data_IF_398717702635
#
_entry.id   IF_398717702635
#
_cell.length_a   1.000
_cell.length_b   1.000
_cell.length_c   1.000
_cell.angle_alpha   90.00
_cell.angle_beta   90.00
_cell.angle_gamma   90.00
#
_symmetry.space_group_name_H-M   'P 1'
#
loop_
_entity.id
_entity.type
_entity.pdbx_description
1 polymer ?
#
# COMPACT_ATOMS: atom_id res chain seq x y z
N UNK A 1 -29.30 -19.35 -58.35
CA UNK A 1 -28.76 -19.52 -56.70
C UNK A 1 -29.80 -20.04 -55.77
N UNK A 2 -29.15 -20.70 -55.09
CA UNK A 2 -30.03 -21.45 -54.23
C UNK A 2 -29.86 -20.14 -52.93
N UNK A 3 -31.01 -19.59 -52.22
CA UNK A 3 -30.42 -18.71 -51.59
C UNK A 3 -30.74 -20.00 -49.92
N UNK A 4 -29.55 -20.54 -49.77
CA UNK A 4 -29.19 -21.45 -48.47
C UNK A 4 -29.21 -20.28 -46.99
N UNK A 5 -30.96 -20.29 -45.79
CA UNK A 5 -30.63 -19.92 -44.98
C UNK A 5 -29.89 -20.26 -43.82
N UNK A 6 -29.31 -19.99 -43.11
CA UNK A 6 -29.16 -20.03 -41.67
C UNK A 6 -29.60 -21.22 -40.76
N UNK A 7 -29.65 -22.36 -40.78
CA UNK A 7 -30.23 -23.37 -39.62
C UNK A 7 -30.32 -23.09 -38.35
N UNK A 8 -31.05 -23.86 -38.00
CA UNK A 8 -31.26 -23.73 -36.64
C UNK A 8 -30.31 -23.80 -35.96
N UNK A 9 -29.68 -25.08 -36.09
CA UNK A 9 -28.50 -25.45 -35.62
C UNK A 9 -27.23 -24.72 -35.49
N UNK A 10 -26.98 -23.55 -36.56
CA UNK A 10 -26.10 -22.65 -36.73
C UNK A 10 -26.22 -21.85 -36.11
N UNK A 11 -27.62 -21.39 -36.07
CA UNK A 11 -27.63 -19.93 -35.11
C UNK A 11 -27.34 -20.17 -33.59
N UNK A 12 -27.91 -21.85 -32.94
CA UNK A 12 -27.45 -21.72 -31.55
C UNK A 12 -26.31 -21.90 -31.43
N UNK A 13 -25.49 -22.78 -32.46
CA UNK A 13 -23.84 -22.88 -31.85
C UNK A 13 -23.44 -21.52 -32.51
N UNK A 14 -24.02 -20.62 -33.09
CA UNK A 14 -23.41 -19.10 -33.02
C UNK A 14 -23.28 -18.30 -32.01
N UNK A 15 -24.41 -18.63 -31.22
CA UNK A 15 -25.25 -17.96 -30.08
C UNK A 15 -23.85 -18.38 -29.03
N UNK A 16 -24.17 -19.78 -29.10
CA UNK A 16 -23.33 -20.48 -27.85
C UNK A 16 -21.78 -19.88 -27.85
N UNK A 17 -21.23 -20.02 -29.24
CA UNK A 17 -19.50 -19.66 -29.36
C UNK A 17 -19.61 -17.80 -28.75
N UNK A 18 -20.83 -17.10 -29.46
CA UNK A 18 -20.69 -15.66 -29.04
C UNK A 18 -20.85 -15.71 -27.62
N UNK A 19 -21.69 -16.24 -26.75
CA UNK A 19 -21.80 -16.20 -25.66
C UNK A 19 -20.92 -16.22 -24.61
N UNK A 20 -19.64 -17.24 -25.09
CA UNK A 20 -18.36 -18.17 -24.33
C UNK A 20 -17.60 -16.73 -24.86
N UNK A 21 -17.37 -16.69 -25.52
CA UNK A 21 -16.36 -15.51 -26.17
C UNK A 21 -16.79 -13.82 -25.32
N UNK A 22 -18.00 -13.86 -24.83
CA UNK A 22 -18.46 -12.61 -24.24
C UNK A 22 -18.30 -12.91 -22.96
N UNK A 23 -18.52 -13.53 -22.34
CA UNK A 23 -17.95 -13.90 -20.75
C UNK A 23 -16.66 -14.08 -20.87
N UNK A 24 -15.62 -15.19 -21.59
CA UNK A 24 -14.18 -15.00 -21.15
C UNK A 24 -13.96 -13.29 -21.52
N UNK A 25 -14.39 -12.41 -22.14
CA UNK A 25 -14.02 -10.98 -22.52
C UNK A 25 -14.25 -10.41 -20.80
N UNK A 26 -15.54 -10.23 -20.52
CA UNK A 26 -15.80 -10.00 -19.21
C UNK A 26 -14.88 -10.50 -17.64
N UNK A 27 -14.64 -11.66 -17.94
CA UNK A 27 -14.00 -11.87 -17.04
C UNK A 27 -12.14 -11.14 -16.84
N UNK A 28 -12.32 -11.42 -18.35
CA UNK A 28 -10.75 -10.41 -18.29
C UNK A 28 -10.96 -9.09 -18.48
N UNK A 29 -11.90 -8.37 -18.15
CA UNK A 29 -12.46 -6.81 -17.94
C UNK A 29 -11.96 -6.69 -16.67
N UNK A 30 -13.11 -8.06 -16.03
CA UNK A 30 -13.14 -7.81 -14.08
C UNK A 30 -11.48 -7.83 -13.57
N UNK A 31 -10.62 -8.93 -14.02
CA UNK A 31 -9.23 -8.87 -13.45
C UNK A 31 -8.48 -7.51 -13.81
N UNK A 32 -8.15 -6.97 -14.71
CA UNK A 32 -7.77 -5.54 -15.18
C UNK A 32 -8.25 -4.70 -14.35
N UNK A 33 -9.66 -4.32 -14.03
CA UNK A 33 -10.42 -3.55 -12.99
C UNK A 33 -9.92 -3.96 -11.89
N UNK A 34 -10.04 -4.78 -10.86
CA UNK A 34 -9.32 -5.08 -9.89
C UNK A 34 -7.91 -4.65 -9.57
N UNK A 35 -7.17 -4.78 -10.87
CA UNK A 35 -5.58 -4.56 -10.86
C UNK A 35 -5.24 -3.09 -10.74
N UNK A 36 -6.24 -2.41 -11.44
CA UNK A 36 -6.29 -1.11 -10.99
C UNK A 36 -6.64 -0.18 -10.01
N UNK A 37 -7.79 -0.70 -9.17
CA UNK A 37 -8.24 -0.43 -8.02
C UNK A 37 -6.95 -0.59 -7.21
N UNK A 38 -6.61 -1.95 -6.83
CA UNK A 38 -5.05 -2.09 -5.76
C UNK A 38 -3.97 -1.32 -6.59
N UNK A 39 -3.88 -0.92 -7.93
CA UNK A 39 -2.33 -0.03 -7.94
C UNK A 39 -2.95 1.27 -7.66
N UNK A 40 -3.86 1.70 -7.92
CA UNK A 40 -4.58 3.05 -7.06
C UNK A 40 -4.15 2.98 -5.64
N UNK A 41 -4.45 1.96 -4.77
CA UNK A 41 -4.69 2.16 -3.25
C UNK A 41 -3.00 2.02 -3.20
N UNK A 42 -2.31 1.15 -3.92
CA UNK A 42 -0.95 1.60 -3.61
C UNK A 42 -0.18 2.97 -3.79
N UNK A 43 -0.56 3.41 -4.47
CA UNK A 43 0.09 4.33 -5.00
C UNK A 43 -0.15 6.11 -3.88
N UNK A 44 -1.60 5.57 -3.59
CA UNK A 44 -2.39 6.42 -2.60
C UNK A 44 -1.70 5.70 -1.21
N UNK A 45 -1.03 4.87 -0.85
CA UNK A 45 -0.40 4.41 -0.02
C UNK A 45 1.23 4.75 -0.26
N UNK A 46 1.63 4.72 -1.07
CA UNK A 46 3.07 5.61 -1.30
C UNK A 46 3.14 6.84 -0.88
N UNK A 47 2.33 7.96 -1.39
CA UNK A 47 1.98 9.22 -0.84
C UNK A 47 1.61 9.52 0.24
N UNK A 48 1.30 8.91 1.32
CA UNK A 48 0.96 8.86 2.61
C UNK A 48 3.07 8.52 3.03
N UNK A 49 3.05 7.53 3.00
CA UNK A 49 4.61 7.18 3.29
C UNK A 49 5.57 8.18 2.92
N UNK A 50 4.85 8.91 1.78
CA UNK A 50 5.77 9.86 1.62
C UNK A 50 5.86 11.28 2.27
N UNK A 51 4.66 11.49 2.96
CA UNK A 51 4.51 12.27 3.76
C UNK A 51 4.76 11.95 4.81
N UNK A 52 4.57 11.10 5.77
CA UNK A 52 5.33 10.53 6.98
C UNK A 52 6.96 10.50 7.23
N UNK A 53 7.37 10.69 6.14
CA UNK A 53 9.11 10.40 5.64
C UNK A 53 9.30 11.91 5.92
N UNK A 54 8.63 12.85 5.20
CA UNK A 54 8.53 14.61 5.40
C UNK A 54 8.46 15.18 6.81
N UNK A 55 7.46 14.60 7.16
CA UNK A 55 6.81 14.65 9.04
C UNK A 55 7.80 14.54 9.98
N UNK A 56 8.13 13.04 9.27
CA UNK A 56 9.07 12.41 10.37
C UNK A 56 10.62 11.69 9.77
N UNK A 57 11.46 12.69 9.84
CA UNK A 57 12.70 12.34 9.26
C UNK A 57 13.36 11.12 10.12
N UNK A 58 14.12 10.07 9.39
CA UNK A 58 14.86 9.58 10.07
C UNK A 58 16.33 10.58 10.33
N UNK A 59 16.59 10.59 11.91
CA UNK A 59 17.84 11.17 12.18
C UNK A 59 18.98 10.05 11.35
N UNK A 60 19.82 11.35 11.12
CA UNK A 60 21.54 10.39 11.12
C UNK A 60 21.79 9.41 11.88
N UNK A 61 22.45 8.23 11.50
CA UNK A 61 22.89 7.10 12.78
C UNK A 61 23.70 7.52 13.48
N UNK A 62 24.86 8.27 13.59
CA UNK A 62 25.35 8.98 14.63
C UNK A 62 24.66 9.61 15.69
N UNK A 63 23.56 10.43 15.28
CA UNK A 63 22.01 10.90 16.58
C UNK A 63 21.80 9.99 17.17
N UNK A 64 21.37 8.82 16.73
CA UNK A 64 20.54 7.68 17.07
C UNK A 64 21.50 7.20 18.31
N UNK A 65 21.05 7.40 19.82
CA UNK A 65 21.73 6.85 20.90
C UNK A 65 20.94 5.80 21.54
N UNK A 66 19.67 5.56 21.38
CA UNK A 66 18.58 4.20 22.15
C UNK A 66 17.58 4.34 20.57
N UNK A 67 18.04 3.69 20.05
CA UNK A 67 16.48 3.38 18.97
C UNK A 67 15.00 3.29 19.20
N UNK A 68 15.21 2.53 20.51
CA UNK A 68 13.67 1.31 21.19
C UNK A 68 13.31 2.70 21.39
N UNK A 69 14.20 4.04 22.89
CA UNK A 69 13.50 4.79 23.29
C UNK A 69 12.87 6.13 22.52
N UNK A 70 14.05 6.40 21.10
CA UNK A 70 14.01 7.65 20.06
C UNK A 70 12.42 7.74 19.87
N UNK A 71 11.55 8.92 20.37
CA UNK A 71 10.71 9.34 20.00
C UNK A 71 10.32 9.75 17.99
N UNK A 72 11.51 10.09 17.50
CA UNK A 72 11.81 10.62 16.65
C UNK A 72 11.93 8.94 15.10
N UNK A 73 12.26 7.66 15.62
CA UNK A 73 12.03 6.64 15.02
C UNK A 73 10.68 6.10 15.49
N UNK A 74 10.38 5.91 16.80
CA UNK A 74 8.76 5.56 17.66
C UNK A 74 7.78 6.55 17.12
N UNK A 75 7.08 6.45 16.14
CA UNK A 75 5.74 7.44 16.05
C UNK A 75 4.78 6.78 16.11
N UNK A 76 3.86 6.88 17.11
CA UNK A 76 2.59 6.66 17.49
C UNK A 76 1.59 6.35 15.88
N UNK A 77 0.54 6.04 15.56
CA UNK A 77 -0.50 6.21 14.48
C UNK A 77 -1.02 7.51 14.25
N UNK A 78 -0.09 8.54 13.13
CA UNK A 78 -0.64 9.53 12.99
C UNK A 78 -1.85 9.57 11.70
N UNK A 79 -2.44 10.32 11.46
CA UNK A 79 -3.57 10.12 10.56
C UNK A 79 -2.92 11.50 9.33
N UNK A 80 -3.11 11.28 8.19
CA UNK A 80 -2.31 11.90 6.53
C UNK A 80 -3.00 13.28 7.07
N UNK A 81 -4.23 13.39 7.08
CA UNK A 81 -5.15 14.62 7.23
C UNK A 81 -4.23 15.76 8.29
N UNK A 82 -3.50 15.30 9.21
CA UNK A 82 -2.90 15.61 10.45
C UNK A 82 -1.70 16.24 9.27
N UNK A 83 -1.08 15.18 8.82
CA UNK A 83 0.32 15.41 8.20
C UNK A 83 0.25 16.01 7.10
N UNK A 84 -0.88 16.34 6.39
CA UNK A 84 -1.00 17.17 5.39
C UNK A 84 -1.29 18.61 5.82
N UNK A 85 -2.00 18.83 7.11
CA UNK A 85 -1.75 20.28 7.68
C UNK A 85 -0.53 20.90 8.60
N UNK A 86 0.05 19.63 8.78
CA UNK A 86 1.53 19.75 9.18
C UNK A 86 2.64 20.62 8.38
N UNK A 87 2.23 19.61 7.24
CA UNK A 87 2.76 20.77 6.46
C UNK A 87 2.90 21.72 5.26
N UNK A 88 1.48 22.04 5.59
CA UNK A 88 0.93 23.24 5.16
C UNK A 88 0.55 23.31 3.73
N UNK A 89 0.21 22.23 2.88
CA UNK A 89 0.17 21.75 1.85
C UNK A 89 -1.33 22.18 1.18
N UNK A 90 -1.40 22.71 0.57
CA UNK A 90 -2.47 23.19 -0.75
C UNK A 90 -2.90 22.15 -1.32
N UNK A 91 -4.05 21.69 -0.92
CA UNK A 91 -4.49 20.42 -1.45
C UNK A 91 -6.00 20.39 -1.36
N UNK A 92 -7.06 20.38 -2.60
CA UNK A 92 -8.06 19.97 -2.68
C UNK A 92 -9.07 19.19 -1.45
N UNK A 93 -10.39 19.79 -1.52
CA UNK A 93 -10.71 19.02 -0.70
C UNK A 93 -11.69 17.40 -0.78
N UNK A 94 -11.13 17.04 -2.12
CA UNK A 94 -10.97 15.70 -2.82
C UNK A 94 -10.30 14.81 -2.49
N UNK A 95 -8.75 15.49 -2.39
CA UNK A 95 -7.48 14.63 -2.33
C UNK A 95 -7.65 14.36 -0.29
N UNK A 96 -8.05 15.73 0.08
CA UNK A 96 -8.23 15.07 1.86
C UNK A 96 -9.24 14.23 1.63
N UNK A 97 -10.52 13.90 1.84
CA UNK A 97 -11.53 12.91 1.62
C UNK A 97 -10.52 11.59 1.22
N UNK A 98 -9.92 11.86 0.27
CA UNK A 98 -8.97 10.52 -0.22
C UNK A 98 -7.86 9.64 0.79
N UNK A 99 -7.55 10.50 1.23
CA UNK A 99 -6.85 10.08 2.44
C UNK A 99 -6.91 10.50 4.03
N UNK A 100 -8.33 10.56 4.15
CA UNK A 100 -8.81 10.58 6.06
C UNK A 100 -8.91 9.48 6.47
N UNK A 101 -8.77 8.23 5.63
CA UNK A 101 -8.78 6.65 6.60
C UNK A 101 -7.41 6.30 6.50
N UNK A 102 -5.96 6.82 5.90
CA UNK A 102 -4.76 6.67 5.92
C UNK A 102 -4.12 6.68 7.51
N UNK A 103 -3.35 6.25 7.99
CA UNK A 103 -2.60 6.16 9.23
C UNK A 103 -0.99 5.83 8.61
N UNK A 104 -0.23 6.62 8.96
CA UNK A 104 1.23 6.31 9.32
C UNK A 104 1.55 5.74 10.62
N UNK A 105 2.45 4.74 10.75
CA UNK A 105 2.98 4.30 11.62
C UNK A 105 4.62 4.11 11.80
N UNK A 106 5.10 4.22 12.83
CA UNK A 106 6.62 3.84 12.47
C UNK A 106 7.02 3.01 14.15
N UNK A 107 7.94 2.06 13.49
CA UNK A 107 8.37 1.23 15.32
C UNK A 107 9.72 0.82 15.04
N UNK A 108 10.76 0.88 16.63
CA UNK A 108 11.84 0.03 16.00
C UNK A 108 11.81 -1.28 17.12
N UNK A 109 12.31 -2.48 16.30
CA UNK A 109 12.28 -3.36 16.91
C UNK A 109 13.92 -4.10 16.90
N UNK A 110 13.96 -4.91 18.09
CA UNK A 110 14.92 -5.57 18.18
C UNK A 110 15.55 -6.34 17.04
N UNK A 111 16.72 -6.61 16.47
CA UNK A 111 16.91 -7.76 15.66
C UNK A 111 17.02 -9.14 15.54
N UNK A 112 15.73 -10.10 16.10
CA UNK A 112 15.88 -11.46 15.93
C UNK A 112 17.69 -12.06 15.65
N UNK A 113 18.45 -12.14 16.48
CA UNK A 113 19.49 -12.97 16.19
C UNK A 113 19.34 -14.31 15.86
N UNK A 114 19.81 -15.00 15.15
CA UNK A 114 19.83 -16.46 15.28
C UNK A 114 21.12 -17.31 16.10
N UNK A 115 20.68 -18.45 16.71
CA UNK A 115 21.73 -18.96 17.74
C UNK A 115 23.45 -19.39 17.08
N UNK A 116 23.47 -17.80 17.91
CA UNK A 116 25.36 -17.68 17.20
C UNK A 116 25.58 -16.64 15.99
N UNK A 117 24.42 -16.10 16.37
CA UNK A 117 24.92 -14.52 15.70
C UNK A 117 25.68 -13.44 16.65
N UNK A 118 26.68 -13.14 16.07
CA UNK A 118 27.41 -11.98 17.04
C UNK A 118 26.28 -10.63 16.92
N UNK A 119 26.17 -9.79 18.11
CA UNK A 119 25.30 -8.77 17.99
C UNK A 119 25.53 -7.00 17.13
N UNK A 120 25.11 -7.40 15.46
CA UNK A 120 25.81 -6.40 14.33
C UNK A 120 25.18 -4.88 15.51
N UNK A 121 24.60 -4.78 16.18
CA UNK A 121 24.07 -3.45 16.93
C UNK A 121 23.03 -2.84 15.66
N UNK A 122 22.43 -3.64 14.78
CA UNK A 122 21.39 -3.71 14.11
C UNK A 122 20.06 -3.85 14.76
N UNK A 123 19.36 -2.86 14.11
CA UNK A 123 18.00 -2.51 14.51
C UNK A 123 16.90 -2.44 13.52
N UNK A 124 15.50 -3.55 13.50
CA UNK A 124 14.93 -3.39 12.52
C UNK A 124 13.46 -1.97 13.02
N UNK A 125 13.87 -1.25 11.84
CA UNK A 125 12.67 -0.50 11.65
C UNK A 125 12.01 -0.36 10.66
N UNK A 126 10.29 -0.70 11.42
CA UNK A 126 9.03 -1.12 10.42
C UNK A 126 8.35 0.79 10.08
N UNK A 127 8.08 0.85 9.01
CA UNK A 127 6.99 1.65 8.40
C UNK A 127 5.79 1.65 8.08
N UNK A 128 4.85 1.70 8.79
CA UNK A 128 3.56 1.09 7.99
C UNK A 128 2.49 1.70 7.77
N UNK A 129 1.94 1.78 6.51
CA UNK A 129 0.56 2.71 6.39
C UNK A 129 -0.74 1.72 6.01
N UNK A 130 -1.49 2.19 6.96
CA UNK A 130 -2.92 1.46 7.01
C UNK A 130 -4.00 1.87 6.51
N UNK A 131 -4.96 1.59 5.68
CA UNK A 131 -6.38 1.99 5.15
C UNK A 131 -7.59 1.50 5.48
N UNK A 132 -8.29 1.61 5.73
CA UNK A 132 -9.55 1.34 5.57
C UNK A 132 -10.14 1.35 7.03
N UNK A 133 -11.65 0.32 7.04
CA UNK A 133 -12.64 0.70 7.86
C UNK A 133 -12.00 -0.77 9.40
N UNK A 134 -11.22 -0.60 10.16
CA UNK A 134 -11.08 -2.03 11.57
C UNK A 134 -9.84 -2.77 11.55
N UNK A 135 -9.63 -3.15 12.76
CA UNK A 135 -8.39 -4.07 13.45
C UNK A 135 -7.74 -4.83 12.08
N UNK A 136 -8.63 -5.25 11.44
CA UNK A 136 -8.19 -6.04 10.19
C UNK A 136 -7.75 -4.89 8.18
N UNK A 137 -7.52 -3.84 8.80
CA UNK A 137 -7.22 -2.74 7.73
C UNK A 137 -6.29 -3.15 6.73
N UNK A 138 -6.46 -3.13 5.01
CA UNK A 138 -5.65 -3.01 4.36
C UNK A 138 -4.19 -2.14 4.91
N UNK A 139 -2.85 -3.02 4.53
CA UNK A 139 -1.39 -2.09 5.01
C UNK A 139 -0.21 -2.34 4.13
N UNK A 140 0.44 -1.52 4.26
CA UNK A 140 1.63 -1.44 3.39
C UNK A 140 3.02 -1.03 4.52
N UNK A 141 4.04 -2.39 4.40
CA UNK A 141 5.03 -2.29 5.14
C UNK A 141 5.86 -2.18 4.42
N UNK A 142 7.12 -0.94 4.94
CA UNK A 142 8.39 -0.86 4.75
C UNK A 142 9.25 -1.32 5.70
N UNK A 143 10.60 -2.17 5.97
CA UNK A 143 11.45 -2.54 6.92
C UNK A 143 12.76 -2.21 6.41
N UNK A 144 13.21 -1.48 7.16
CA UNK A 144 14.82 -0.53 7.31
C UNK A 144 15.60 -1.34 8.23
N UNK A 145 16.95 -1.35 7.84
CA UNK A 145 18.15 -2.09 9.28
C UNK A 145 18.62 -0.14 9.01
N UNK A 146 18.15 -0.15 10.93
CA UNK A 146 19.03 0.87 11.32
C UNK A 146 20.27 0.62 12.26
N UNK A 147 21.05 1.53 12.41
CA UNK A 147 22.31 1.18 13.41
C UNK A 147 22.54 2.41 14.67
N UNK A 148 22.28 1.58 15.89
CA UNK A 148 22.79 2.90 16.72
C UNK A 148 24.21 3.87 16.50
N UNK A 149 23.93 5.25 16.85
CA UNK A 149 25.24 6.11 16.57
C UNK A 149 26.51 4.73 17.93
N UNK A 150 27.82 5.23 17.31
CA UNK A 150 28.63 5.15 18.27
C UNK A 150 29.12 5.84 19.31
#
# INVERSE_FOLDING_TARGET
>A
MRRDGFTLIEILLATMILAGGLFSLMVGLSNCAQMMVLSKEYQDAQFVFSLGERCFPIPPNDEITDPEEDERLNIDPVGAEEMIDELEMDVSREVRETYKDFTFERMVEEKELATNEEDDGLYVLRTRISWGSGKEGYYEELVRLIRKGK
#
